data_IF_713757416512
#
_entry.id   IF_713757416512
#
_cell.length_a   1.000
_cell.length_b   1.000
_cell.length_c   1.000
_cell.angle_alpha   90.00
_cell.angle_beta   90.00
_cell.angle_gamma   90.00
#
_symmetry.space_group_name_H-M   'P 1'
#
loop_
_entity.id
_entity.type
_entity.pdbx_description
1 polymer ?
#
# COMPACT_ATOMS: atom_id res chain seq x y z
N UNK A 1 -76.52 -58.43 -15.30
CA UNK A 1 -76.87 -58.90 -14.30
C UNK A 1 -75.61 -59.00 -12.94
N UNK A 2 -76.74 -57.84 -12.15
CA UNK A 2 -77.29 -58.16 -10.77
C UNK A 2 -76.07 -58.09 -9.96
N UNK A 3 -76.40 -57.51 -8.77
CA UNK A 3 -76.55 -56.66 -7.52
C UNK A 3 -75.18 -56.44 -6.45
N UNK A 4 -75.36 -56.21 -5.40
CA UNK A 4 -76.26 -55.65 -4.78
C UNK A 4 -75.27 -55.03 -3.53
N UNK A 5 -75.82 -53.71 -3.29
CA UNK A 5 -75.38 -53.27 -1.64
C UNK A 5 -74.62 -54.24 -0.60
N UNK A 6 -74.14 -53.03 0.21
CA UNK A 6 -75.06 -52.77 1.62
C UNK A 6 -73.74 -51.72 2.13
N UNK A 7 -74.19 -50.69 3.19
CA UNK A 7 -73.65 -50.37 4.19
C UNK A 7 -74.32 -50.81 5.28
N UNK A 8 -73.94 -50.15 6.58
CA UNK A 8 -73.24 -49.01 7.07
C UNK A 8 -72.44 -49.97 8.63
N UNK A 9 -72.10 -48.76 9.52
CA UNK A 9 -72.27 -47.99 9.88
C UNK A 9 -71.52 -47.00 10.57
N UNK A 10 -71.54 -46.04 11.19
CA UNK A 10 -70.94 -44.82 11.69
C UNK A 10 -70.23 -45.52 13.28
N UNK A 11 -68.73 -45.03 13.63
CA UNK A 11 -68.56 -44.86 15.28
C UNK A 11 -67.27 -43.34 14.41
N UNK A 12 -67.75 -42.45 15.34
CA UNK A 12 -67.21 -42.21 16.98
C UNK A 12 -66.07 -40.99 16.38
N UNK A 13 -66.26 -40.10 16.67
CA UNK A 13 -65.36 -38.87 16.74
C UNK A 13 -64.73 -38.76 17.81
N UNK A 14 -63.47 -38.88 18.01
CA UNK A 14 -62.83 -38.92 19.18
C UNK A 14 -61.26 -38.90 18.59
N UNK A 15 -60.32 -37.97 18.51
CA UNK A 15 -58.81 -38.03 18.40
C UNK A 15 -58.23 -36.80 17.85
N UNK A 16 -58.97 -35.56 18.27
CA UNK A 16 -58.34 -34.41 17.24
C UNK A 16 -57.55 -33.11 18.18
N UNK A 17 -57.72 -33.60 19.90
CA UNK A 17 -57.02 -32.47 20.59
C UNK A 17 -55.23 -32.70 21.18
N UNK A 18 -55.18 -33.99 21.20
CA UNK A 18 -53.88 -34.39 21.70
C UNK A 18 -52.72 -34.54 20.46
N UNK A 19 -52.68 -33.98 19.16
CA UNK A 19 -51.99 -34.16 18.37
C UNK A 19 -51.29 -32.33 18.10
N UNK A 20 -52.54 -31.40 18.20
CA UNK A 20 -52.27 -30.20 18.70
C UNK A 20 -51.30 -29.51 19.27
N UNK A 21 -51.30 -30.37 20.64
CA UNK A 21 -50.78 -29.52 21.79
C UNK A 21 -49.17 -29.89 21.33
N UNK A 22 -49.08 -31.46 21.08
CA UNK A 22 -47.21 -31.91 20.35
C UNK A 22 -46.47 -30.84 19.16
N UNK A 23 -47.69 -30.62 18.69
CA UNK A 23 -46.71 -29.71 17.15
C UNK A 23 -46.77 -28.48 17.90
N UNK A 24 -47.36 -27.55 18.80
CA UNK A 24 -47.18 -26.23 19.18
C UNK A 24 -45.88 -26.73 20.05
N UNK A 25 -45.83 -27.17 21.24
CA UNK A 25 -44.77 -28.04 22.02
C UNK A 25 -43.32 -28.04 21.64
N UNK A 26 -43.51 -28.91 19.92
CA UNK A 26 -42.17 -29.14 19.30
C UNK A 26 -41.98 -27.66 18.35
N UNK A 27 -42.79 -27.23 17.61
CA UNK A 27 -42.37 -25.60 17.55
C UNK A 27 -42.14 -24.64 18.12
N UNK A 28 -42.56 -24.52 19.29
CA UNK A 28 -41.75 -23.73 20.61
C UNK A 28 -40.76 -24.37 21.06
N UNK A 29 -39.97 -25.49 21.40
CA UNK A 29 -38.82 -26.12 21.22
C UNK A 29 -37.82 -25.69 20.40
N UNK A 30 -38.60 -26.15 18.98
CA UNK A 30 -37.11 -25.57 17.89
C UNK A 30 -36.97 -23.93 17.90
N UNK A 31 -38.04 -23.17 17.82
CA UNK A 31 -38.18 -21.85 17.83
C UNK A 31 -37.00 -21.39 18.90
N UNK A 32 -37.28 -22.42 20.22
CA UNK A 32 -36.27 -21.64 20.81
C UNK A 32 -35.13 -21.67 21.19
N UNK A 33 -34.63 -23.45 20.39
CA UNK A 33 -33.69 -23.62 20.11
C UNK A 33 -32.88 -23.38 18.92
N UNK A 34 -33.93 -22.92 18.15
CA UNK A 34 -33.18 -21.70 16.82
C UNK A 34 -32.89 -20.16 17.10
N UNK A 35 -33.60 -19.63 18.56
CA UNK A 35 -33.26 -18.41 19.44
C UNK A 35 -32.02 -18.38 20.27
N UNK A 36 -31.34 -19.95 20.77
CA UNK A 36 -30.66 -20.09 21.08
C UNK A 36 -29.61 -20.25 20.83
N UNK A 37 -29.35 -20.88 19.47
CA UNK A 37 -28.45 -21.33 18.87
C UNK A 37 -27.99 -19.43 17.87
N UNK A 38 -28.71 -18.27 18.10
CA UNK A 38 -28.65 -17.65 17.70
C UNK A 38 -28.06 -16.43 18.19
N UNK A 39 -27.82 -16.94 19.82
CA UNK A 39 -27.15 -16.10 20.79
C UNK A 39 -25.70 -17.07 21.23
N UNK A 40 -25.01 -15.96 20.43
CA UNK A 40 -22.90 -16.04 21.30
C UNK A 40 -22.62 -16.15 20.02
N UNK A 41 -22.60 -15.94 18.76
CA UNK A 41 -21.34 -15.64 18.06
C UNK A 41 -20.88 -13.95 18.60
N UNK A 42 -19.88 -14.72 19.82
CA UNK A 42 -18.96 -13.38 20.23
C UNK A 42 -18.20 -13.20 18.79
N UNK A 43 -18.48 -12.11 18.40
CA UNK A 43 -17.71 -11.39 17.00
C UNK A 43 -16.31 -11.53 17.89
N UNK A 44 -15.49 -12.05 16.69
CA UNK A 44 -14.35 -12.67 16.69
C UNK A 44 -13.41 -11.27 16.30
N UNK A 45 -12.33 -10.78 17.66
CA UNK A 45 -12.16 -9.64 17.80
C UNK A 45 -10.83 -9.32 16.54
N UNK A 46 -10.97 -8.10 15.99
CA UNK A 46 -10.35 -8.32 14.92
C UNK A 46 -8.91 -7.05 15.21
N UNK A 47 -8.23 -6.97 14.28
CA UNK A 47 -6.95 -6.83 14.61
C UNK A 47 -6.60 -5.24 14.25
N UNK A 48 -5.36 -4.51 14.07
CA UNK A 48 -4.99 -3.60 13.44
C UNK A 48 -3.47 -4.15 12.89
N UNK A 49 -3.40 -5.53 12.25
CA UNK A 49 -2.05 -6.18 12.35
C UNK A 49 -0.76 -6.08 11.45
N UNK A 50 -1.17 -4.64 10.42
CA UNK A 50 -0.37 -3.63 9.37
C UNK A 50 0.05 -1.93 10.24
N UNK A 51 -0.73 -1.67 11.21
CA UNK A 51 -1.18 -0.84 11.56
C UNK A 51 -1.97 0.32 10.90
N UNK A 52 -1.90 1.13 11.24
CA UNK A 52 -2.47 2.77 10.47
C UNK A 52 -1.20 3.26 9.90
N UNK A 53 -1.49 3.74 8.59
CA UNK A 53 -0.36 4.81 7.97
C UNK A 53 -0.94 6.05 7.43
N UNK A 54 -0.08 6.48 7.32
CA UNK A 54 -0.48 8.12 6.73
C UNK A 54 0.28 8.05 5.00
N UNK A 55 -0.11 8.73 3.92
CA UNK A 55 0.52 8.75 3.16
C UNK A 55 -0.18 9.81 1.88
N UNK A 56 0.70 10.40 0.70
CA UNK A 56 0.58 11.44 -0.05
C UNK A 56 0.20 12.85 0.80
N UNK A 57 0.74 13.31 2.09
CA UNK A 57 0.45 14.47 2.29
C UNK A 57 1.06 15.40 1.79
N UNK A 58 -0.20 16.28 1.51
CA UNK A 58 0.29 17.36 1.02
C UNK A 58 0.24 18.86 2.24
N UNK A 59 0.17 20.29 1.77
CA UNK A 59 -0.25 21.43 2.85
C UNK A 59 -2.03 21.66 3.18
N UNK A 60 -2.74 20.94 2.77
CA UNK A 60 -3.51 20.20 3.07
C UNK A 60 -4.75 19.09 2.79
N UNK A 61 -4.53 17.96 2.58
CA UNK A 61 -4.61 16.68 2.28
C UNK A 61 -3.65 15.57 2.67
N UNK A 62 -4.22 14.50 3.03
CA UNK A 62 -3.77 13.50 3.55
C UNK A 62 -4.61 11.87 3.25
N UNK A 63 -3.85 10.93 2.55
CA UNK A 63 -4.92 9.82 2.32
C UNK A 63 -3.95 8.80 3.84
N UNK A 64 -5.13 8.81 4.67
CA UNK A 64 -5.34 7.28 5.53
C UNK A 64 -5.70 5.97 5.66
N UNK A 65 -5.16 5.14 6.00
CA UNK A 65 -4.92 3.72 5.56
C UNK A 65 -5.10 2.85 6.83
N UNK A 66 -5.81 1.76 6.97
CA UNK A 66 -5.70 0.56 7.60
C UNK A 66 -6.21 -1.18 6.98
N UNK A 67 -5.56 -1.99 7.14
CA UNK A 67 -5.99 -3.07 7.12
C UNK A 67 -6.54 -4.10 8.67
N UNK A 68 -7.75 -4.35 8.10
CA UNK A 68 -7.96 -5.30 9.33
C UNK A 68 -8.17 -6.50 9.07
N UNK A 69 -7.54 -7.22 10.05
CA UNK A 69 -6.87 -8.28 10.36
C UNK A 69 -7.59 -9.42 11.35
N UNK A 70 -7.43 -10.94 11.24
CA UNK A 70 -7.94 -11.69 12.48
C UNK A 70 -7.22 -12.17 12.93
N UNK A 71 -5.82 -11.86 13.22
CA UNK A 71 -4.63 -11.73 14.11
C UNK A 71 -4.20 -10.73 14.07
N UNK A 72 -3.29 -10.52 14.87
CA UNK A 72 -2.25 -9.49 15.32
C UNK A 72 -1.23 -10.11 14.67
N UNK A 73 -0.72 -11.58 14.54
CA UNK A 73 0.15 -11.69 14.08
C UNK A 73 0.23 -12.90 13.16
N UNK A 74 1.32 -13.40 12.17
CA UNK A 74 1.12 -14.35 11.26
C UNK A 74 0.63 -15.72 11.54
N UNK A 75 0.02 -16.22 10.77
CA UNK A 75 -0.44 -17.85 10.51
C UNK A 75 0.74 -18.52 10.59
N UNK A 76 0.24 -19.59 11.04
CA UNK A 76 1.06 -21.08 10.57
C UNK A 76 1.61 -20.96 8.94
N UNK A 77 1.26 -20.31 8.25
CA UNK A 77 1.15 -20.28 6.51
C UNK A 77 1.78 -18.97 6.08
N UNK A 78 2.74 -18.49 7.02
CA UNK A 78 2.97 -17.29 6.95
C UNK A 78 2.33 -15.65 6.73
N UNK A 79 0.81 -16.04 6.53
CA UNK A 79 0.28 -14.66 6.31
C UNK A 79 -0.30 -13.91 7.24
N UNK A 80 -1.40 -12.88 6.89
CA UNK A 80 -1.67 -12.46 8.18
C UNK A 80 -3.26 -12.24 7.74
N UNK A 81 -4.25 -13.06 7.93
CA UNK A 81 -5.52 -12.80 7.29
C UNK A 81 -6.32 -12.06 7.50
N UNK A 82 -7.00 -11.49 6.58
CA UNK A 82 -7.86 -10.27 6.44
C UNK A 82 -9.01 -10.66 7.29
N UNK A 83 -9.62 -9.44 7.86
CA UNK A 83 -11.13 -10.02 8.20
C UNK A 83 -12.25 -8.32 7.97
N UNK A 84 -13.22 -9.13 7.79
CA UNK A 84 -14.62 -8.26 7.58
C UNK A 84 -14.97 -7.65 8.61
N UNK A 85 -15.12 -5.86 8.27
CA UNK A 85 -15.61 -5.43 9.03
C UNK A 85 -15.91 -3.91 9.06
N UNK A 86 -15.69 -2.93 9.80
CA UNK A 86 -15.95 -1.67 9.51
C UNK A 86 -14.97 -0.58 10.40
N UNK A 87 -14.97 0.25 9.22
CA UNK A 87 -13.55 1.13 10.36
C UNK A 87 -13.76 2.62 9.79
N UNK A 88 -12.73 3.54 10.44
CA UNK A 88 -13.36 5.14 10.24
C UNK A 88 -11.83 5.87 10.63
N UNK A 89 -11.77 6.79 10.30
CA UNK A 89 -10.40 7.32 11.16
C UNK A 89 -10.86 8.92 11.92
N UNK A 90 -10.50 8.84 13.36
CA UNK A 90 -10.73 10.22 13.63
C UNK A 90 -9.17 10.75 13.73
N UNK A 91 -9.46 12.20 13.92
CA UNK A 91 -8.20 13.26 13.71
C UNK A 91 -8.21 14.50 14.17
N UNK A 92 -7.25 15.18 14.99
CA UNK A 92 -7.75 16.16 15.53
C UNK A 92 -6.10 16.95 15.63
N UNK A 93 -5.78 18.20 15.50
CA UNK A 93 -4.77 19.00 15.59
C UNK A 93 -3.97 19.26 17.25
N UNK A 94 -4.89 18.18 17.93
CA UNK A 94 -4.64 18.20 19.27
C UNK A 94 -4.52 16.73 19.75
N UNK A 95 -3.42 16.26 20.80
CA UNK A 95 -3.12 14.94 20.60
C UNK A 95 -3.88 14.09 21.58
N UNK A 96 -4.56 15.13 22.54
CA UNK A 96 -5.96 14.72 23.44
C UNK A 96 -7.29 14.03 23.09
N UNK A 97 -7.41 14.35 21.47
CA UNK A 97 -8.36 13.99 20.78
C UNK A 97 -9.40 15.24 20.88
N UNK A 98 -9.23 16.00 22.04
CA UNK A 98 -10.29 17.01 21.86
C UNK A 98 -11.37 17.52 20.70
N UNK A 99 -11.77 17.77 20.56
CA UNK A 99 -12.91 18.13 19.26
C UNK A 99 -12.74 17.23 17.85
N UNK A 100 -12.48 15.63 18.06
CA UNK A 100 -12.05 15.12 17.28
C UNK A 100 -12.80 15.16 15.86
N UNK A 101 -12.93 15.20 14.73
CA UNK A 101 -13.34 15.31 13.56
C UNK A 101 -13.43 13.36 13.17
N UNK A 102 -14.44 13.02 12.23
CA UNK A 102 -14.13 11.88 11.63
C UNK A 102 -14.83 11.72 10.52
N UNK A 103 -14.14 10.70 9.80
CA UNK A 103 -15.07 10.22 9.21
C UNK A 103 -15.79 9.15 8.81
N UNK A 104 -16.82 9.28 7.70
CA UNK A 104 -18.09 7.88 7.99
C UNK A 104 -16.94 6.33 8.26
N UNK A 105 -17.92 5.74 8.66
CA UNK A 105 -17.41 4.46 8.38
C UNK A 105 -17.80 3.68 7.05
N UNK A 106 -16.36 2.83 6.53
CA UNK A 106 -16.36 2.25 5.27
C UNK A 106 -16.24 0.93 5.74
N UNK A 107 -16.92 -0.27 4.89
CA UNK A 107 -16.61 -1.67 5.32
C UNK A 107 -15.13 -1.90 4.76
N UNK A 108 -14.53 -2.86 5.80
CA UNK A 108 -12.99 -3.67 4.93
C UNK A 108 -13.50 -4.70 4.30
N UNK A 109 -13.64 -5.07 3.02
CA UNK A 109 -14.20 -5.61 2.49
C UNK A 109 -13.09 -6.81 1.77
N UNK A 110 -12.96 -8.17 1.57
CA UNK A 110 -12.06 -8.71 0.45
C UNK A 110 -11.51 -8.86 -0.57
N UNK A 111 -12.66 -7.75 -1.58
CA UNK A 111 -12.25 -7.49 -3.11
C UNK A 111 -10.77 -6.16 -2.73
N UNK A 112 -11.11 -5.80 -1.66
CA UNK A 112 -9.93 -4.74 -1.53
C UNK A 112 -8.88 -5.10 -0.14
N UNK A 113 -8.53 -6.33 -0.07
CA UNK A 113 -7.82 -6.70 0.99
C UNK A 113 -7.99 -6.68 2.34
N UNK A 114 -9.72 -6.24 2.80
CA UNK A 114 -10.03 -5.48 3.87
C UNK A 114 -8.96 -4.42 4.34
N UNK A 115 -8.18 -3.54 3.02
CA UNK A 115 -8.03 -2.39 3.34
C UNK A 115 -8.94 -1.51 3.50
N UNK A 116 -9.18 -0.25 4.71
CA UNK A 116 -10.37 0.85 4.76
C UNK A 116 -9.31 2.35 4.55
N UNK A 117 -9.66 3.05 3.46
CA UNK A 117 -8.55 3.89 3.09
C UNK A 117 -9.58 5.07 3.30
N UNK A 118 -9.34 6.45 3.57
CA UNK A 118 -9.93 8.03 3.62
C UNK A 118 -9.24 8.88 3.35
N UNK A 119 -8.96 9.49 2.41
CA UNK A 119 -8.93 11.45 2.32
C UNK A 119 -9.28 12.05 3.16
N UNK A 120 -8.50 13.18 3.97
CA UNK A 120 -8.65 14.44 4.99
C UNK A 120 -8.55 15.62 3.52
N UNK A 121 -9.38 16.45 3.90
CA UNK A 121 -9.04 17.44 3.07
C UNK A 121 -8.79 18.68 3.98
N UNK A 122 -8.75 20.27 3.27
CA UNK A 122 -9.91 21.05 4.24
C UNK A 122 -8.59 21.77 5.48
N UNK A 123 -7.13 20.34 5.50
CA UNK A 123 -5.94 20.31 6.64
C UNK A 123 -5.26 21.55 6.72
N UNK A 124 -4.51 22.43 7.79
CA UNK A 124 -3.87 23.48 7.84
C UNK A 124 -2.42 23.29 7.25
N UNK A 125 -2.07 24.19 6.56
CA UNK A 125 -0.43 23.95 6.12
C UNK A 125 0.83 23.47 7.44
N UNK A 126 1.86 23.09 7.52
CA UNK A 126 3.14 22.70 8.40
C UNK A 126 2.09 22.60 9.79
N UNK A 127 1.01 22.01 9.96
CA UNK A 127 0.43 21.51 11.25
C UNK A 127 0.50 19.88 11.52
N UNK A 128 1.03 19.66 12.67
CA UNK A 128 0.67 18.40 12.90
C UNK A 128 -0.73 18.02 13.27
N UNK A 129 -1.23 16.49 13.03
CA UNK A 129 -2.08 15.98 13.11
C UNK A 129 -1.89 14.88 14.10
N UNK A 130 -3.02 14.46 14.94
CA UNK A 130 -3.19 13.37 15.82
C UNK A 130 -4.20 12.78 14.99
N UNK A 131 -3.79 11.33 14.80
CA UNK A 131 -5.17 10.19 13.74
C UNK A 131 -5.45 9.02 14.74
N UNK A 132 -6.52 7.95 14.43
CA UNK A 132 -6.33 6.86 14.48
C UNK A 132 -7.33 6.12 14.43
N UNK A 133 -7.46 4.82 13.91
CA UNK A 133 -8.20 3.99 12.97
C UNK A 133 -9.24 3.63 14.79
N UNK A 134 -10.95 3.49 13.92
CA UNK A 134 -11.71 3.13 15.06
C UNK A 134 -12.48 2.30 13.91
N UNK A 135 -12.34 1.36 14.59
CA UNK A 135 -12.85 0.10 13.84
C UNK A 135 -13.09 -1.71 15.25
N UNK A 136 -14.54 -2.20 14.09
CA UNK A 136 -14.77 -3.14 14.56
C UNK A 136 -15.76 -4.01 13.52
N UNK A 137 -16.55 -4.87 14.44
CA UNK A 137 -17.67 -5.52 13.28
C UNK A 137 -18.56 -4.43 12.50
N UNK A 138 -18.77 -4.18 13.66
CA UNK A 138 -19.94 -2.70 13.36
C UNK A 138 -19.94 -1.47 13.88
N UNK A 139 -20.10 -0.87 13.89
CA UNK A 139 -20.01 0.83 14.24
C UNK A 139 -20.45 0.91 15.40
N UNK A 140 -21.08 -0.03 15.96
CA UNK A 140 -21.32 0.02 17.71
C UNK A 140 -20.74 -0.33 18.27
N UNK A 141 -19.98 -1.40 17.68
CA UNK A 141 -19.07 -2.48 18.68
C UNK A 141 -17.53 -1.74 18.45
N UNK A 142 -17.52 -0.61 18.02
CA UNK A 142 -15.71 -0.60 17.33
C UNK A 142 -15.06 0.21 18.53
N UNK A 143 -13.90 -0.30 18.25
CA UNK A 143 -12.84 -0.35 19.14
C UNK A 143 -12.17 1.00 18.86
N UNK A 144 -11.30 1.80 19.59
CA UNK A 144 -9.99 2.49 19.40
C UNK A 144 -8.63 2.00 19.19
N UNK A 145 -8.39 1.96 17.95
CA UNK A 145 -7.16 1.80 17.35
C UNK A 145 -5.63 2.96 18.51
N UNK A 146 -4.63 2.44 18.20
CA UNK A 146 -3.30 3.43 18.38
C UNK A 146 -3.24 4.79 18.15
N UNK A 147 -3.26 5.81 18.77
CA UNK A 147 -2.54 6.85 18.28
C UNK A 147 -1.44 7.05 17.68
N UNK A 148 -1.48 7.67 16.07
CA UNK A 148 -0.85 7.85 14.77
C UNK A 148 -0.67 9.39 14.92
N UNK A 149 0.25 9.94 13.85
CA UNK A 149 0.28 11.39 13.54
C UNK A 149 0.79 11.45 12.10
N UNK A 150 0.74 12.68 12.18
CA UNK A 150 1.10 13.35 10.73
C UNK A 150 1.66 14.67 10.39
N UNK A 151 1.99 15.25 9.91
CA UNK A 151 2.99 16.65 9.85
C UNK A 151 2.53 17.08 7.90
N UNK A 152 1.31 17.64 7.73
CA UNK A 152 1.18 18.59 6.39
C UNK A 152 2.25 19.44 6.21
N UNK A 153 2.72 19.14 4.91
CA UNK A 153 3.32 19.95 4.05
C UNK A 153 3.71 21.31 4.45
N UNK A 154 4.53 22.16 4.43
CA UNK A 154 4.53 23.54 4.49
C UNK A 154 4.08 24.45 3.40
N UNK A 155 3.57 23.57 1.64
CA UNK A 155 3.41 24.30 0.78
C UNK A 155 4.14 25.40 0.30
N UNK A 156 3.86 26.00 -1.09
CA UNK A 156 4.13 26.62 -1.76
C UNK A 156 4.77 28.34 -0.69
N UNK A 157 4.35 28.57 -0.33
CA UNK A 157 3.82 29.96 0.67
C UNK A 157 5.01 30.14 2.15
N UNK A 158 5.28 28.88 2.45
CA UNK A 158 6.28 28.77 3.78
C UNK A 158 7.37 28.03 3.60
N UNK A 159 8.72 29.11 4.23
CA UNK A 159 10.03 28.25 3.73
C UNK A 159 10.35 27.66 5.37
N UNK A 160 10.56 26.45 5.35
CA UNK A 160 10.62 26.12 6.89
C UNK A 160 11.86 25.04 6.41
N UNK A 161 13.16 24.44 7.42
CA UNK A 161 13.46 23.52 6.99
C UNK A 161 12.72 22.13 6.99
N UNK A 162 12.93 21.55 5.89
CA UNK A 162 12.27 19.50 5.93
C UNK A 162 13.03 18.62 5.87
N UNK A 163 13.12 17.45 6.71
CA UNK A 163 14.15 16.67 7.20
C UNK A 163 13.11 15.25 6.15
N UNK A 164 13.73 14.70 5.38
CA UNK A 164 13.13 13.66 4.63
C UNK A 164 13.64 12.33 4.56
N UNK A 165 13.59 11.42 4.18
CA UNK A 165 14.58 9.77 4.49
C UNK A 165 13.96 9.51 2.74
N UNK A 166 14.81 8.70 1.91
CA UNK A 166 14.45 8.11 0.64
C UNK A 166 14.62 6.38 1.02
N UNK A 167 14.52 5.73 1.32
CA UNK A 167 14.53 4.23 0.88
C UNK A 167 14.15 3.35 -0.17
N UNK A 168 14.84 2.10 -0.33
CA UNK A 168 14.19 1.28 -1.12
C UNK A 168 14.81 -0.09 -0.69
N UNK A 169 14.64 -1.19 -1.79
CA UNK A 169 14.91 -2.75 -1.45
C UNK A 169 15.02 -2.77 0.31
N UNK A 170 13.47 -3.41 0.26
CA UNK A 170 13.51 -3.95 1.50
C UNK A 170 13.15 -5.35 1.51
N UNK A 171 14.08 -6.25 1.14
CA UNK A 171 14.11 -7.38 0.61
C UNK A 171 14.06 -8.37 1.65
N UNK A 172 12.60 -8.79 2.13
CA UNK A 172 11.86 -9.74 3.10
C UNK A 172 12.98 -11.30 3.57
N UNK A 173 13.16 -10.82 2.11
CA UNK A 173 13.66 -12.79 1.83
C UNK A 173 15.09 -13.32 2.63
N UNK A 174 15.79 -12.33 1.79
CA UNK A 174 17.33 -11.54 2.41
C UNK A 174 17.52 -11.37 3.52
N UNK A 175 16.56 -10.75 3.98
CA UNK A 175 16.53 -9.79 5.76
C UNK A 175 15.98 -11.57 6.77
N UNK A 176 14.86 -12.14 6.19
CA UNK A 176 15.00 -13.39 7.06
C UNK A 176 15.29 -14.90 7.02
N UNK A 177 16.20 -15.13 6.22
CA UNK A 177 16.90 -16.47 6.13
C UNK A 177 18.35 -15.71 5.02
N UNK A 178 18.87 -14.53 5.00
CA UNK A 178 19.99 -14.81 4.54
C UNK A 178 20.52 -14.85 3.06
N UNK A 179 21.28 -15.63 2.84
CA UNK A 179 21.73 -16.24 1.23
C UNK A 179 20.76 -17.09 1.18
N UNK A 180 20.01 -16.90 -0.39
CA UNK A 180 19.42 -17.30 -0.87
C UNK A 180 19.55 -18.10 -2.64
N UNK A 181 19.69 -19.65 -3.05
CA UNK A 181 20.42 -19.75 -4.04
C UNK A 181 22.16 -19.05 -4.31
N UNK A 182 22.75 -18.22 -5.14
CA UNK A 182 23.87 -18.25 -5.64
C UNK A 182 24.19 -17.31 -4.98
N UNK A 183 23.67 -16.13 -4.35
CA UNK A 183 23.90 -15.21 -4.19
C UNK A 183 24.49 -14.94 -2.88
N UNK A 184 26.04 -14.15 -2.96
CA UNK A 184 26.53 -13.77 -2.02
C UNK A 184 26.04 -12.95 -1.28
N UNK A 185 25.49 -13.28 0.19
CA UNK A 185 24.98 -12.06 1.09
C UNK A 185 25.26 -12.00 2.18
N UNK A 186 25.22 -11.00 3.18
CA UNK A 186 25.31 -11.36 4.54
C UNK A 186 24.30 -12.44 4.95
N UNK A 187 25.00 -12.88 6.29
CA UNK A 187 24.28 -13.50 7.24
C UNK A 187 22.44 -12.92 7.59
N UNK A 188 21.71 -14.23 7.53
CA UNK A 188 20.76 -13.60 7.83
C UNK A 188 20.46 -12.85 9.52
N UNK A 189 19.34 -11.86 9.30
CA UNK A 189 19.51 -10.89 10.61
C UNK A 189 19.26 -11.99 11.76
N UNK A 190 19.11 -11.33 13.15
CA UNK A 190 19.22 -11.60 14.53
C UNK A 190 17.64 -12.43 14.86
N UNK A 191 17.54 -12.87 15.37
CA UNK A 191 16.07 -13.70 15.75
C UNK A 191 15.72 -12.63 16.39
N UNK A 192 16.12 -11.81 16.66
CA UNK A 192 15.03 -10.08 17.56
C UNK A 192 15.29 -9.33 16.64
N UNK A 193 15.92 -9.15 15.36
CA UNK A 193 15.29 -8.38 14.32
C UNK A 193 14.83 -8.70 13.17
N UNK A 194 14.64 -10.08 12.92
CA UNK A 194 13.54 -11.01 12.48
C UNK A 194 12.01 -10.81 13.45
N UNK A 195 12.20 -10.94 14.32
CA UNK A 195 10.88 -10.35 15.13
C UNK A 195 10.34 -9.09 15.29
N UNK A 196 11.77 -8.12 15.10
CA UNK A 196 11.08 -6.45 15.41
C UNK A 196 10.85 -5.77 13.58
N UNK A 197 11.25 -6.50 12.87
CA UNK A 197 11.63 -5.82 11.52
C UNK A 197 13.32 -5.29 11.32
N UNK A 198 13.23 -4.71 10.24
CA UNK A 198 14.51 -4.13 9.71
C UNK A 198 15.07 -2.64 10.55
N UNK A 199 16.52 -2.93 11.21
CA UNK A 199 16.92 -2.05 12.34
C UNK A 199 17.10 -0.52 11.79
N UNK A 200 17.09 -0.75 10.81
CA UNK A 200 17.07 1.04 9.61
C UNK A 200 16.00 1.76 9.90
N UNK A 201 14.39 0.93 10.34
CA UNK A 201 13.21 1.59 10.72
C UNK A 201 13.54 2.56 12.27
N UNK A 202 13.85 1.85 13.24
CA UNK A 202 14.15 2.16 14.28
C UNK A 202 15.39 3.65 14.43
N UNK A 203 16.25 3.37 13.38
CA UNK A 203 17.32 4.51 13.34
C UNK A 203 16.95 5.88 12.38
N UNK A 204 16.22 5.68 11.27
CA UNK A 204 15.69 6.47 10.28
C UNK A 204 14.35 7.34 11.25
N UNK A 205 13.65 6.72 12.52
CA UNK A 205 12.76 7.13 13.33
C UNK A 205 13.33 8.25 14.18
N UNK A 206 14.91 8.25 14.77
CA UNK A 206 15.29 8.99 15.68
C UNK A 206 15.74 10.33 14.97
N UNK A 207 15.70 10.36 13.81
CA UNK A 207 15.99 11.53 12.87
C UNK A 207 15.13 12.40 12.97
N UNK A 208 13.68 12.20 13.47
CA UNK A 208 12.89 12.84 13.18
C UNK A 208 12.13 13.43 12.25
N UNK A 209 12.16 12.29 10.71
CA UNK A 209 11.62 13.18 9.06
C UNK A 209 10.34 13.70 9.51
N UNK A 210 9.99 14.38 8.49
CA UNK A 210 8.68 15.06 8.45
C UNK A 210 7.98 14.02 7.28
N UNK A 211 8.32 12.92 6.08
CA UNK A 211 7.95 12.30 5.57
C UNK A 211 9.45 11.28 5.49
N UNK A 212 8.76 10.49 4.49
CA UNK A 212 9.30 9.52 4.33
C UNK A 212 9.05 9.15 2.83
N UNK A 213 9.96 8.47 1.68
CA UNK A 213 9.81 8.05 0.17
C UNK A 213 11.04 6.73 -0.10
N UNK A 214 9.64 5.90 -0.41
CA UNK A 214 9.66 4.42 -1.15
C UNK A 214 10.09 4.59 -2.32
N UNK A 215 10.94 4.29 -2.66
CA UNK A 215 11.40 4.37 -4.41
C UNK A 215 11.17 2.83 -4.88
N UNK A 216 10.42 2.13 -4.58
CA UNK A 216 10.28 1.07 -5.40
C UNK A 216 11.35 -0.49 -4.67
N UNK A 217 10.86 -2.13 -4.40
CA UNK A 217 11.65 -2.86 -4.33
C UNK A 217 11.13 -3.18 -2.32
N UNK A 218 9.82 -2.64 -2.06
CA UNK A 218 9.52 -2.32 -1.25
C UNK A 218 9.24 -3.98 -0.85
N UNK A 219 8.41 -4.77 -1.81
CA UNK A 219 8.43 -6.24 -1.41
C UNK A 219 8.57 -6.88 -2.95
N UNK A 220 8.88 -8.76 -2.40
CA UNK A 220 9.69 -9.14 -3.96
C UNK A 220 8.59 -10.52 -4.24
N UNK A 221 8.48 -10.01 -5.19
CA UNK A 221 7.18 -11.29 -5.81
C UNK A 221 7.95 -12.35 -6.25
N UNK A 222 9.08 -12.14 -6.95
CA UNK A 222 10.09 -13.30 -7.59
C UNK A 222 11.13 -13.80 -6.22
N UNK A 223 11.09 -13.67 -5.42
CA UNK A 223 11.32 -14.61 -3.71
C UNK A 223 11.64 -15.89 -4.56
N UNK A 224 12.81 -16.43 -4.16
CA UNK A 224 12.93 -17.89 -4.69
C UNK A 224 12.46 -18.81 -4.09
N UNK A 225 12.44 -18.76 -2.69
CA UNK A 225 12.01 -19.49 -1.70
C UNK A 225 10.19 -19.33 -2.33
N UNK A 226 9.18 -18.59 -2.20
CA UNK A 226 8.42 -18.59 -2.82
C UNK A 226 7.72 -17.67 -3.65
N UNK A 227 8.27 -17.73 -4.99
CA UNK A 227 7.38 -17.54 -6.15
C UNK A 227 6.21 -16.79 -5.77
N UNK A 228 5.09 -15.40 -6.40
CA UNK A 228 3.94 -15.19 -5.71
C UNK A 228 3.64 -14.65 -7.28
N UNK A 229 2.49 -15.77 -7.35
CA UNK A 229 2.05 -15.35 -9.67
C UNK A 229 0.64 -15.16 -8.83
N UNK A 230 0.00 -15.33 -7.73
CA UNK A 230 -1.67 -15.14 -7.94
C UNK A 230 -1.75 -14.18 -6.71
N UNK A 231 -3.08 -13.49 -6.84
CA UNK A 231 -3.93 -12.30 -6.32
C UNK A 231 -3.11 -12.29 -5.04
N UNK A 232 -3.66 -13.60 -4.03
CA UNK A 232 -3.55 -13.90 -2.62
C UNK A 232 -1.69 -13.84 -2.28
N UNK A 233 -0.66 -14.54 -3.18
CA UNK A 233 0.43 -14.41 -3.08
C UNK A 233 0.89 -13.23 -2.89
N UNK A 234 0.61 -12.24 -3.91
CA UNK A 234 1.09 -10.95 -4.34
C UNK A 234 0.84 -10.90 -2.82
N UNK A 235 -1.02 -10.72 -2.21
CA UNK A 235 -1.00 -9.67 -1.24
C UNK A 235 -0.16 -10.47 0.36
N UNK A 236 -0.19 -11.56 0.20
CA UNK A 236 0.99 -12.16 1.25
C UNK A 236 2.70 -11.80 1.30
N UNK A 237 2.89 -10.90 0.32
CA UNK A 237 4.38 -10.95 0.07
C UNK A 237 4.16 -9.00 1.33
N UNK A 238 2.73 -8.25 0.42
CA UNK A 238 2.73 -7.28 1.67
C UNK A 238 2.38 -7.12 2.80
N UNK A 239 1.74 -8.31 3.40
CA UNK A 239 1.22 -8.42 4.56
C UNK A 239 2.52 -9.01 5.67
N UNK A 240 3.33 -9.57 5.21
CA UNK A 240 4.57 -10.51 5.39
C UNK A 240 5.68 -9.24 6.48
N UNK A 241 5.49 -8.23 5.16
CA UNK A 241 6.65 -6.81 5.16
C UNK A 241 6.46 -5.87 6.30
N UNK A 242 4.65 -5.42 5.83
CA UNK A 242 4.21 -4.59 6.69
C UNK A 242 3.59 -4.44 8.29
N UNK A 243 3.65 -6.05 8.68
CA UNK A 243 3.85 -6.69 9.77
C UNK A 243 4.76 -6.31 11.18
N UNK A 244 5.75 -5.57 10.57
CA UNK A 244 6.72 -5.89 11.23
C UNK A 244 6.57 -4.47 12.41
N UNK A 245 6.63 -4.63 13.71
CA UNK A 245 6.68 -3.58 14.59
C UNK A 245 7.34 -2.77 14.21
N UNK A 246 8.44 -2.43 14.10
CA UNK A 246 9.33 -1.43 13.45
C UNK A 246 9.06 -0.67 12.27
N UNK A 247 8.44 -0.90 11.37
CA UNK A 247 7.73 -0.54 10.44
C UNK A 247 6.46 0.04 10.37
N UNK A 248 5.43 -0.74 11.67
CA UNK A 248 4.17 -0.07 12.41
C UNK A 248 4.87 1.05 13.15
N UNK A 249 5.89 1.19 14.04
CA UNK A 249 6.00 2.15 14.82
C UNK A 249 6.50 3.26 13.79
N UNK A 250 7.49 3.37 12.83
CA UNK A 250 8.01 4.01 12.23
C UNK A 250 6.75 4.84 11.30
N UNK A 251 6.05 4.10 10.41
CA UNK A 251 4.66 5.04 9.81
C UNK A 251 3.43 4.98 10.70
N UNK A 252 3.51 5.06 12.05
CA UNK A 252 2.21 5.39 12.80
C UNK A 252 2.56 7.53 13.09
N UNK A 253 3.78 7.49 12.41
CA UNK A 253 4.12 8.94 12.75
C UNK A 253 5.10 9.71 11.73
N UNK A 254 5.35 8.90 10.65
CA UNK A 254 6.07 9.39 9.72
C UNK A 254 4.84 8.68 8.11
N UNK A 255 4.59 9.96 7.39
CA UNK A 255 3.74 9.65 6.55
C UNK A 255 4.41 9.53 5.33
N UNK A 256 4.75 8.86 4.07
CA UNK A 256 5.04 8.45 3.36
C UNK A 256 4.24 8.64 1.26
N UNK A 257 5.63 8.65 0.90
CA UNK A 257 5.26 8.50 -0.47
C UNK A 257 5.75 7.35 -1.03
N UNK A 258 5.62 6.68 -2.38
CA UNK A 258 5.80 5.58 -3.18
C UNK A 258 5.45 5.59 -4.39
N UNK A 259 6.61 4.88 -4.71
CA UNK A 259 7.37 4.66 -6.01
C UNK A 259 7.49 3.07 -6.42
N UNK A 260 6.77 1.83 -7.16
CA UNK A 260 7.62 1.20 -7.36
C UNK A 260 8.59 0.71 -8.28
N UNK A 261 9.08 -0.48 -7.64
CA UNK A 261 10.27 -1.17 -9.27
C UNK A 261 9.93 -1.99 -9.74
N UNK A 262 11.06 -2.72 -9.93
CA UNK A 262 10.61 -4.29 -10.80
C UNK A 262 10.25 -5.54 -9.71
N UNK A 263 10.65 -5.32 -8.53
CA UNK A 263 10.16 -6.80 -8.02
C UNK A 263 8.54 -6.74 -6.81
N UNK A 264 8.45 -5.24 -6.81
CA UNK A 264 7.09 -5.24 -6.31
C UNK A 264 6.45 -4.60 -7.26
N UNK A 265 6.43 -4.66 -8.72
CA UNK A 265 5.63 -4.32 -9.85
C UNK A 265 5.50 -6.05 -10.41
N UNK A 266 7.05 -7.37 -10.14
CA UNK A 266 6.60 -8.52 -11.31
C UNK A 266 7.52 -9.23 -10.70
N UNK A 267 9.10 -8.89 -11.09
CA UNK A 267 10.04 -9.86 -10.88
C UNK A 267 11.29 -8.97 -11.51
N UNK A 268 12.27 -9.15 -10.81
CA UNK A 268 14.13 -8.97 -11.53
C UNK A 268 13.53 -8.25 -13.10
N UNK A 269 14.43 -7.15 -13.41
CA UNK A 269 14.46 -6.76 -14.91
C UNK A 269 13.31 -6.58 -15.39
N UNK A 270 11.78 -6.52 -14.64
CA UNK A 270 10.60 -7.10 -15.68
C UNK A 270 9.75 -6.11 -15.99
N UNK A 271 9.80 -5.92 -17.54
CA UNK A 271 8.81 -4.98 -18.42
C UNK A 271 7.12 -5.77 -18.71
N UNK A 272 6.50 -4.88 -19.69
CA UNK A 272 5.43 -5.28 -20.08
C UNK A 272 5.60 -6.08 -21.17
N UNK A 273 6.56 -6.60 -21.74
CA UNK A 273 6.43 -7.70 -23.04
C UNK A 273 6.18 -8.99 -22.53
N UNK A 274 6.15 -9.78 -21.20
CA UNK A 274 5.98 -10.95 -21.52
C UNK A 274 5.11 -11.25 -20.63
N UNK A 275 4.26 -12.84 -20.89
CA UNK A 275 3.20 -13.41 -20.32
C UNK A 275 3.50 -13.89 -18.93
N UNK A 276 4.98 -14.00 -18.37
CA UNK A 276 4.87 -14.36 -17.16
C UNK A 276 4.53 -13.59 -16.04
N UNK A 277 4.17 -14.67 -15.48
CA UNK A 277 3.19 -14.10 -13.97
C UNK A 277 3.95 -13.25 -12.73
N UNK A 278 3.33 -12.27 -12.25
CA UNK A 278 2.35 -12.07 -12.58
C UNK A 278 2.21 -10.92 -13.53
N UNK A 279 1.07 -11.00 -14.09
CA UNK A 279 0.67 -9.96 -15.47
C UNK A 279 1.00 -8.32 -15.13
N UNK A 280 1.77 -7.83 -16.02
CA UNK A 280 1.85 -6.27 -15.40
C UNK A 280 0.70 -5.42 -14.74
N UNK A 281 -0.40 -5.49 -15.61
CA UNK A 281 -1.58 -5.29 -14.82
C UNK A 281 -1.79 -5.69 -13.54
N UNK A 282 -1.58 -6.80 -13.30
CA UNK A 282 -2.05 -7.13 -11.95
C UNK A 282 -0.99 -6.97 -10.92
N UNK A 283 0.41 -6.62 -11.18
CA UNK A 283 1.01 -5.93 -10.54
C UNK A 283 0.82 -4.55 -9.70
N UNK A 284 0.82 -3.66 -10.93
CA UNK A 284 -0.23 -2.26 -10.97
C UNK A 284 -1.48 -2.12 -10.05
N UNK A 285 -2.37 -3.09 -9.75
CA UNK A 285 -3.04 -2.99 -9.65
C UNK A 285 -2.69 -3.09 -8.04
N UNK A 286 -2.04 -4.56 -7.61
CA UNK A 286 -1.66 -4.74 -5.97
C UNK A 286 -0.95 -3.51 -5.56
N UNK A 287 -0.25 -3.01 -6.17
CA UNK A 287 0.60 -1.69 -5.73
C UNK A 287 -0.23 -0.91 -5.19
N UNK A 288 -1.45 -0.71 -6.56
CA UNK A 288 -2.13 0.94 -6.09
C UNK A 288 -3.14 0.03 -4.69
N UNK A 289 -3.29 -0.86 -4.24
CA UNK A 289 -4.21 -1.79 -3.73
C UNK A 289 -3.65 -1.62 -2.18
N UNK A 290 -2.39 -1.75 -1.64
CA UNK A 290 -1.31 -1.90 -0.63
C UNK A 290 -1.16 -0.88 -0.20
N UNK A 291 -1.07 0.41 -0.86
CA UNK A 291 -0.13 1.32 -0.71
C UNK A 291 -0.67 2.39 -0.12
N UNK A 292 -0.97 3.73 0.45
CA UNK A 292 -1.82 4.80 0.67
C UNK A 292 -1.22 5.84 -0.46
N UNK A 293 -1.74 5.64 -1.26
CA UNK A 293 -0.93 6.25 -2.53
C UNK A 293 -2.77 7.19 -3.37
N UNK A 294 -3.25 6.48 -3.30
CA UNK A 294 -4.91 6.94 -3.70
C UNK A 294 -5.50 6.27 -3.56
N UNK A 295 -6.88 7.04 -4.45
CA UNK A 295 -8.29 5.81 -4.14
C UNK A 295 -8.63 4.88 -4.94
N UNK A 296 -8.43 3.64 -4.12
CA UNK A 296 -8.51 2.42 -4.78
C UNK A 296 -8.80 2.00 -6.14
N UNK A 297 -10.16 3.02 -6.46
CA UNK A 297 -10.91 3.19 -7.52
C UNK A 297 -9.94 4.14 -8.51
N UNK A 298 -8.80 4.66 -8.14
CA UNK A 298 -8.44 5.72 -8.97
C UNK A 298 -7.23 5.62 -10.27
N UNK A 299 -7.82 6.29 -11.52
CA UNK A 299 -7.27 5.82 -12.87
C UNK A 299 -5.82 6.67 -13.10
N UNK A 300 -5.84 7.83 -12.20
CA UNK A 300 -4.54 8.65 -12.08
C UNK A 300 -3.26 7.98 -12.42
N UNK A 301 -2.07 8.61 -12.93
CA UNK A 301 -0.98 7.82 -12.84
C UNK A 301 -0.65 8.03 -11.95
N UNK A 302 0.84 7.39 -11.24
CA UNK A 302 1.41 7.26 -10.05
C UNK A 302 2.84 7.91 -10.30
N UNK A 303 2.78 8.31 -11.09
CA UNK A 303 3.61 10.06 -11.27
C UNK A 303 3.60 11.01 -10.99
N UNK A 304 4.16 11.70 -9.85
CA UNK A 304 3.80 13.04 -9.01
C UNK A 304 4.65 14.07 -9.05
N UNK A 305 3.76 14.76 -8.32
CA UNK A 305 4.69 16.13 -7.94
C UNK A 305 4.00 16.71 -6.43
N UNK A 306 5.33 17.22 -5.70
CA UNK A 306 4.44 17.80 -4.31
C UNK A 306 5.42 18.76 -4.19
N UNK A 307 4.92 20.11 -3.52
CA UNK A 307 5.08 21.06 -3.20
C UNK A 307 5.40 21.23 -1.85
N UNK A 308 6.98 21.12 -1.55
CA UNK A 308 7.05 20.75 -0.10
C UNK A 308 6.52 21.54 0.89
N UNK A 309 7.98 22.76 0.46
CA UNK A 309 8.03 24.29 0.96
C UNK A 309 8.20 25.14 -0.20
N UNK A 310 8.07 26.75 0.26
CA UNK A 310 8.18 27.54 -0.71
C UNK A 310 9.33 27.34 -2.13
N UNK A 311 10.18 26.84 -1.15
CA UNK A 311 11.92 26.76 -2.02
C UNK A 311 11.89 25.30 -2.35
N UNK A 312 11.50 24.25 -2.08
CA UNK A 312 11.26 22.74 -2.71
C UNK A 312 10.14 22.51 -2.94
N UNK A 313 10.02 21.26 -4.36
CA UNK A 313 9.51 20.59 -5.03
C UNK A 313 9.97 19.09 -5.14
N UNK A 314 9.10 18.34 -5.16
CA UNK A 314 9.43 17.23 -5.63
C UNK A 314 8.90 16.16 -6.37
N UNK A 315 9.80 15.33 -7.35
CA UNK A 315 9.09 14.99 -8.55
C UNK A 315 9.07 13.37 -8.50
N UNK A 316 8.21 12.62 -8.28
CA UNK A 316 8.15 11.03 -8.03
C UNK A 316 8.03 10.39 -9.95
N UNK A 317 8.87 9.74 -10.71
CA UNK A 317 9.02 9.06 -11.76
C UNK A 317 8.05 7.49 -11.28
N UNK A 318 7.54 7.04 -12.64
CA UNK A 318 7.19 5.62 -12.55
C UNK A 318 7.95 5.05 -13.81
N UNK A 319 8.51 4.03 -13.35
CA UNK A 319 9.60 3.67 -14.24
C UNK A 319 8.79 2.40 -14.97
N UNK A 320 7.92 1.77 -15.05
CA UNK A 320 7.06 0.38 -15.12
C UNK A 320 6.15 0.17 -16.10
N UNK A 321 5.10 1.12 -15.53
CA UNK A 321 3.50 1.31 -16.22
C UNK A 321 3.86 1.41 -17.90
N UNK A 322 4.42 2.33 -17.83
CA UNK A 322 4.80 3.09 -19.63
C UNK A 322 6.10 2.35 -20.16
N UNK A 323 6.81 2.07 -19.69
CA UNK A 323 8.39 1.40 -20.71
C UNK A 323 7.99 1.00 -21.60
N UNK A 324 8.72 0.70 -22.60
CA UNK A 324 9.18 0.12 -24.05
C UNK A 324 9.70 -1.55 -23.45
N UNK A 325 9.79 -2.35 -24.25
CA UNK A 325 10.46 -3.64 -24.27
C UNK A 325 11.66 -3.22 -23.42
N UNK A 326 12.40 -3.92 -22.71
CA UNK A 326 13.81 -3.80 -22.22
C UNK A 326 14.67 -4.22 -23.38
N UNK A 327 14.13 -5.57 -23.83
CA UNK A 327 15.08 -5.55 -25.08
C UNK A 327 14.88 -4.74 -26.80
N UNK A 328 14.18 -3.89 -26.48
CA UNK A 328 14.02 -3.14 -27.63
C UNK A 328 15.16 -2.46 -28.13
N UNK A 329 15.87 -2.48 -29.14
CA UNK A 329 16.93 -1.65 -29.36
C UNK A 329 17.15 0.14 -28.42
N UNK A 330 17.77 0.71 -27.83
CA UNK A 330 18.09 1.94 -27.36
C UNK A 330 18.09 3.13 -28.68
N UNK A 331 17.13 3.94 -28.77
CA UNK A 331 16.80 5.39 -29.56
C UNK A 331 15.52 6.18 -29.15
N UNK A 332 15.01 7.06 -30.23
CA UNK A 332 14.11 7.84 -30.17
C UNK A 332 12.37 7.02 -29.73
N UNK A 333 12.63 5.75 -30.40
CA UNK A 333 11.22 5.01 -30.25
C UNK A 333 11.43 4.21 -29.24
N UNK A 334 12.20 4.19 -28.01
CA UNK A 334 12.29 3.68 -26.69
C UNK A 334 12.38 4.32 -25.40
N UNK A 335 11.22 4.02 -24.63
CA UNK A 335 10.82 4.92 -23.55
C UNK A 335 10.72 4.20 -22.78
N UNK A 336 11.42 4.93 -21.39
CA UNK A 336 10.89 4.17 -20.15
C UNK A 336 9.97 4.96 -19.21
N UNK A 337 9.72 5.96 -19.59
CA UNK A 337 8.41 6.97 -18.85
C UNK A 337 7.26 6.90 -20.06
N UNK A 338 7.67 6.89 -20.93
CA UNK A 338 6.24 6.83 -22.02
C UNK A 338 6.35 8.62 -22.60
N UNK A 339 5.71 8.88 -23.24
CA UNK A 339 6.03 10.29 -23.81
C UNK A 339 4.77 11.19 -22.89
N UNK A 340 3.54 10.68 -22.62
CA UNK A 340 2.68 11.77 -21.45
C UNK A 340 3.89 11.76 -20.42
N UNK A 341 4.11 10.82 -19.65
CA UNK A 341 4.80 11.59 -18.60
C UNK A 341 6.04 11.98 -18.72
N UNK A 342 7.12 11.82 -19.99
CA UNK A 342 8.10 12.87 -20.46
C UNK A 342 7.84 14.58 -20.57
N UNK A 343 6.49 14.49 -21.20
CA UNK A 343 5.89 15.68 -21.89
C UNK A 343 5.04 16.84 -20.12
N UNK A 344 4.56 15.68 -19.36
CA UNK A 344 4.25 15.91 -17.49
C UNK A 344 5.28 16.79 -17.05
N UNK A 345 6.50 16.17 -17.24
CA UNK A 345 8.01 16.17 -16.07
C UNK A 345 8.38 17.36 -16.87
N UNK A 346 8.52 17.80 -17.94
CA UNK A 346 9.36 18.71 -18.44
C UNK A 346 8.29 19.82 -18.33
N UNK A 347 7.01 19.64 -18.61
CA UNK A 347 6.02 21.36 -18.20
C UNK A 347 5.98 21.49 -17.08
N UNK A 348 5.98 20.27 -16.18
CA UNK A 348 5.54 20.71 -14.71
C UNK A 348 7.34 21.40 -13.92
N UNK A 349 8.17 20.81 -14.33
CA UNK A 349 9.40 21.10 -13.81
C UNK A 349 10.06 22.76 -14.17
N UNK A 350 9.30 23.23 -15.62
CA UNK A 350 9.43 24.60 -16.22
C UNK A 350 8.28 25.72 -15.40
N UNK A 351 8.02 25.13 -15.11
CA UNK A 351 6.14 26.11 -14.20
C UNK A 351 6.55 25.68 -13.07
N UNK A 352 7.43 25.51 -12.19
CA UNK A 352 8.14 25.15 -11.10
C UNK A 352 8.93 26.74 -10.64
N UNK A 353 8.36 27.25 -9.65
CA UNK A 353 9.14 28.36 -9.33
C UNK A 353 9.93 27.81 -8.14
N UNK A 354 10.14 26.95 -7.67
CA UNK A 354 11.02 26.00 -6.57
C UNK A 354 12.24 26.34 -6.70
N UNK A 355 13.34 26.93 -5.86
CA UNK A 355 14.02 27.00 -5.81
C UNK A 355 15.40 25.96 -6.05
N UNK A 356 14.49 24.53 -5.32
CA UNK A 356 15.36 23.51 -5.37
C UNK A 356 13.99 22.32 -5.87
N UNK A 357 14.71 21.45 -6.95
CA UNK A 357 13.65 20.67 -7.54
C UNK A 357 13.99 19.25 -7.49
N UNK A 358 13.51 18.79 -6.68
CA UNK A 358 14.28 16.88 -6.54
C UNK A 358 13.34 15.63 -7.82
N UNK A 359 13.91 15.65 -8.07
CA UNK A 359 13.51 14.57 -8.81
C UNK A 359 14.04 13.27 -8.51
N UNK A 360 12.95 12.16 -7.91
CA UNK A 360 13.46 11.02 -6.98
C UNK A 360 12.37 9.83 -8.22
N UNK A 361 13.37 9.30 -8.81
CA UNK A 361 13.41 8.10 -9.55
C UNK A 361 13.55 6.63 -9.08
N UNK A 362 12.96 5.68 -9.48
CA UNK A 362 12.66 4.11 -8.69
C UNK A 362 14.11 3.26 -9.27
N UNK A 363 14.32 3.90 -10.62
CA UNK A 363 15.47 3.00 -11.45
C UNK A 363 16.42 4.22 -11.35
N UNK A 364 17.79 3.58 -11.98
CA UNK A 364 19.01 4.65 -11.70
C UNK A 364 18.62 5.43 -13.38
N UNK A 365 19.32 6.47 -12.86
CA UNK A 365 19.40 7.68 -14.25
C UNK A 365 21.03 8.15 -14.24
N UNK A 366 21.47 7.86 -13.30
CA UNK A 366 23.07 8.63 -13.56
C UNK A 366 23.84 7.74 -13.13
N UNK A 367 25.27 7.07 -13.71
CA UNK A 367 26.36 6.70 -13.20
C UNK A 367 26.64 5.13 -14.02
N UNK A 368 27.30 4.55 -13.80
CA UNK A 368 27.87 2.86 -14.51
C UNK A 368 26.86 2.22 -13.47
N UNK A 369 25.65 1.35 -14.11
CA UNK A 369 24.84 0.41 -13.07
C UNK A 369 25.97 -0.88 -13.93
N UNK A 370 25.11 -2.46 -13.59
CA UNK A 370 25.94 -3.51 -14.15
C UNK A 370 25.42 -3.52 -15.50
N UNK A 371 26.71 -3.43 -16.40
CA UNK A 371 27.10 -3.85 -17.62
C UNK A 371 26.30 -4.86 -18.67
N UNK A 372 25.98 -5.46 -17.49
CA UNK A 372 24.83 -6.40 -18.24
C UNK A 372 22.91 -6.02 -18.17
N UNK A 373 23.09 -4.94 -17.13
CA UNK A 373 21.45 -4.67 -17.48
C UNK A 373 21.54 -3.80 -18.38
N UNK A 374 20.14 -3.68 -19.00
CA UNK A 374 19.51 -2.93 -20.25
C UNK A 374 18.16 -2.32 -19.62
N UNK A 375 17.48 -2.58 -18.93
CA UNK A 375 16.30 -2.00 -17.86
C UNK A 375 16.39 -0.22 -17.35
N UNK A 376 17.37 0.33 -17.42
CA UNK A 376 16.87 1.39 -16.97
C UNK A 376 18.15 2.55 -17.65
N UNK A 377 18.06 4.15 -17.33
CA UNK A 377 18.68 4.91 -18.25
C UNK A 377 19.71 5.48 -17.98
N UNK A 378 20.67 4.55 -17.18
CA UNK A 378 22.26 4.40 -16.79
C UNK A 378 23.00 3.32 -17.75
N UNK A 379 21.90 2.57 -18.15
CA UNK A 379 22.73 1.45 -18.89
C UNK A 379 22.68 2.14 -21.27
N UNK A 380 23.91 1.64 -20.98
CA UNK A 380 24.18 1.72 -22.49
C UNK A 380 23.27 1.26 -23.45
N UNK A 381 22.21 -0.10 -23.58
CA UNK A 381 21.76 -0.71 -24.33
C UNK A 381 20.13 -0.36 -23.37
N UNK A 382 20.19 0.39 -22.77
CA UNK A 382 19.17 0.29 -21.73
C UNK A 382 18.20 1.45 -22.31
N UNK A 383 18.02 2.89 -21.98
CA UNK A 383 17.13 4.23 -21.96
C UNK A 383 18.33 5.16 -21.96
N UNK A 384 19.19 4.95 -22.39
CA UNK A 384 20.21 6.10 -22.93
C UNK A 384 20.11 7.27 -23.39
N UNK A 385 19.41 6.96 -24.58
CA UNK A 385 19.07 7.89 -25.43
C UNK A 385 17.84 8.81 -24.81
N UNK A 386 16.78 8.28 -24.14
CA UNK A 386 15.82 9.13 -23.76
C UNK A 386 16.54 9.84 -22.21
N UNK A 387 17.12 9.41 -21.64
CA UNK A 387 18.17 10.24 -20.03
C UNK A 387 18.70 10.83 -21.25
N UNK A 388 19.73 11.17 -22.10
CA UNK A 388 20.67 12.14 -22.94
C UNK A 388 19.82 13.10 -23.38
N UNK A 389 18.30 12.93 -23.82
CA UNK A 389 17.89 13.71 -24.45
C UNK A 389 16.87 14.81 -23.63
N UNK A 390 16.55 13.95 -22.16
CA UNK A 390 16.24 14.70 -20.76
C UNK A 390 17.50 15.80 -20.56
N UNK A 391 18.17 15.40 -20.05
CA UNK A 391 19.29 15.86 -19.49
C UNK A 391 20.07 17.34 -20.74
N UNK A 392 19.87 16.69 -21.83
CA UNK A 392 20.11 17.70 -22.89
C UNK A 392 19.10 18.91 -23.04
N UNK A 393 17.56 18.44 -22.48
CA UNK A 393 17.02 19.79 -22.18
C UNK A 393 16.36 20.27 -20.93
N UNK A 394 16.90 19.80 -19.71
CA UNK A 394 17.11 20.40 -18.65
C UNK A 394 18.43 21.19 -19.11
N UNK A 395 19.48 21.13 -19.75
CA UNK A 395 20.44 22.25 -20.09
C UNK A 395 20.67 23.25 -20.69
N UNK A 396 19.51 23.19 -21.84
CA UNK A 396 18.82 24.04 -22.74
C UNK A 396 17.67 24.99 -22.10
N UNK A 397 17.14 25.15 -20.65
CA UNK A 397 16.34 25.59 -20.05
C UNK A 397 17.05 26.75 -19.00
N UNK A 398 18.62 26.64 -18.84
CA UNK A 398 19.46 27.56 -18.76
C UNK A 398 19.20 27.25 -16.78
N UNK A 399 18.88 25.92 -16.48
CA UNK A 399 19.02 25.11 -15.23
C UNK A 399 20.59 24.85 -15.07
N UNK A 400 20.94 25.76 -13.43
CA UNK A 400 22.12 24.55 -12.99
C UNK A 400 21.93 23.31 -12.68
N UNK A 401 22.00 22.75 -12.97
CA UNK A 401 21.91 21.12 -12.31
C UNK A 401 23.07 20.75 -11.51
N UNK A 402 22.93 20.35 -10.08
CA UNK A 402 23.68 19.15 -9.14
C UNK A 402 23.28 18.03 -9.54
N UNK A 403 24.01 17.10 -9.98
CA UNK A 403 23.93 15.88 -10.13
C UNK A 403 24.09 14.92 -8.99
N UNK A 404 23.46 14.49 -7.72
CA UNK A 404 24.19 13.54 -7.32
C UNK A 404 23.63 12.26 -7.22
N UNK A 405 24.39 11.18 -7.53
CA UNK A 405 23.97 9.21 -7.70
C UNK A 405 25.11 9.07 -6.68
N UNK A 406 24.68 8.25 -6.02
CA UNK A 406 25.42 6.95 -4.98
C UNK A 406 25.13 5.53 -6.24
N UNK A 407 26.71 5.56 -6.44
CA UNK A 407 26.73 4.04 -7.61
C UNK A 407 26.15 2.77 -7.18
N UNK A 408 25.51 2.44 -5.90
CA UNK A 408 25.20 1.23 -4.86
C UNK A 408 23.92 1.37 -4.15
N UNK A 409 23.20 2.24 -5.30
CA UNK A 409 21.49 2.40 -4.94
C UNK A 409 20.51 2.25 -5.40
N UNK A 410 19.90 1.42 -5.87
CA UNK A 410 18.93 1.29 -6.84
C UNK A 410 17.66 2.52 -7.18
N UNK A 411 18.05 3.74 -6.81
CA UNK A 411 17.20 4.59 -7.03
C UNK A 411 18.32 6.18 -7.13
N UNK A 412 18.13 6.48 -8.22
CA UNK A 412 18.64 8.19 -8.24
C UNK A 412 17.56 9.52 -7.70
N UNK A 413 18.64 10.10 -7.02
CA UNK A 413 17.95 11.50 -6.43
C UNK A 413 18.97 12.79 -7.26
N UNK A 414 17.96 12.72 -8.07
CA UNK A 414 18.51 14.82 -8.81
C UNK A 414 18.37 15.60 -8.26
N UNK A 415 18.94 16.65 -7.57
CA UNK A 415 19.23 18.40 -7.28
C UNK A 415 18.99 18.99 -8.63
N UNK A 416 18.09 19.66 -8.67
CA UNK A 416 18.10 21.00 -9.81
C UNK A 416 18.39 22.35 -9.16
N UNK A 417 19.08 23.08 -9.01
CA UNK A 417 19.27 24.68 -8.70
C UNK A 417 18.90 25.33 -9.92
N UNK A 418 17.81 26.83 -9.47
CA UNK A 418 17.29 27.12 -10.14
C UNK A 418 18.76 28.88 -9.80
#
# INVERSE_FOLDING_TARGET
MTNSLSLPPAATVRSTIHTGIFVISYLSFVICQVLLLAADSKAEPLFLGQGTMAGEVTDSTVLLQTRLTRAAQLDADGDLPGAAGVACFEWSPREDFRDAQRTPFQPAAEKHDFIVRAELTDLKPNTTYHYRAVFGATPSSALVGPSCSFKTLPGGTINTPVRFIVGSCMNYNKFMHGKVGRASGPLSATEADKRLGFPAFEAMLKLHPDFFVGTGDIVYYDNPLRVAETIPQLRQCWHEQFRFPRMIEFFRSVPAYWSKDDHDFRFDDSDNSTNRLPLPKTGIDMFREQLPMMAVSSNKPTYRTHRVTKDLQIWLTEGRDYRSPNKTPDGPEKSLWGTTQCEWLQTTLKASDARWKLLISPTPMVGPDDARKVDNHADLNGYCHEADAFFAWLRSEEHTSELQSHSFISYAVFCLKK
#
